data_IF_170189450697
#
_entry.id   IF_170189450697
#
_cell.length_a   1.000
_cell.length_b   1.000
_cell.length_c   1.000
_cell.angle_alpha   90.00
_cell.angle_beta   90.00
_cell.angle_gamma   90.00
#
_symmetry.space_group_name_H-M   'P 1'
#
loop_
_entity.id
_entity.type
_entity.pdbx_description
1 polymer ?
#
# COMPACT_ATOMS: atom_id res chain seq x y z
N UNK A 1 18.65 69.43 -5.35
CA UNK A 1 17.42 68.20 -5.60
C UNK A 1 17.59 67.51 -6.24
N UNK A 2 18.12 66.00 -5.61
CA UNK A 2 17.85 65.32 -6.68
C UNK A 2 17.36 63.90 -5.10
N UNK A 3 16.29 63.48 -5.42
CA UNK A 3 15.83 62.50 -4.35
C UNK A 3 15.97 60.81 -5.01
N UNK A 4 16.34 60.39 -4.45
CA UNK A 4 17.40 58.60 -4.62
C UNK A 4 16.03 58.23 -4.13
N UNK A 5 14.95 57.69 -4.71
CA UNK A 5 13.72 56.74 -4.68
C UNK A 5 14.72 55.13 -4.04
N UNK A 6 14.97 54.44 -3.18
CA UNK A 6 15.45 53.32 -3.08
C UNK A 6 13.67 51.84 -3.31
N UNK A 7 14.13 51.20 -4.07
CA UNK A 7 13.25 50.40 -4.13
C UNK A 7 13.25 49.28 -3.68
N UNK A 8 12.94 48.72 -2.39
CA UNK A 8 12.80 47.54 -1.50
C UNK A 8 12.08 46.58 -2.54
N UNK A 9 13.01 45.92 -2.84
CA UNK A 9 12.73 44.21 -3.46
C UNK A 9 12.01 43.21 -2.07
N UNK A 10 10.99 42.96 -2.01
CA UNK A 10 10.71 42.23 -0.90
C UNK A 10 11.02 40.54 -1.66
N UNK A 11 11.84 39.92 -1.46
CA UNK A 11 11.78 38.50 -1.63
C UNK A 11 11.06 37.89 -0.75
N UNK A 12 9.65 37.40 -1.28
CA UNK A 12 8.59 35.81 -0.28
C UNK A 12 9.50 34.70 -1.00
N UNK A 13 9.76 34.91 0.47
CA UNK A 13 10.07 33.12 0.25
C UNK A 13 8.99 32.07 -0.31
N UNK A 14 9.15 31.54 -1.36
CA UNK A 14 7.47 30.34 -1.82
C UNK A 14 7.92 29.49 -0.59
N UNK A 15 6.60 29.42 0.44
CA UNK A 15 6.65 28.16 1.00
C UNK A 15 6.31 26.56 0.14
N UNK A 16 7.43 26.17 0.51
CA UNK A 16 7.64 24.87 -0.05
C UNK A 16 6.23 24.46 0.00
N UNK A 17 5.28 23.94 -1.31
CA UNK A 17 4.24 23.11 -1.37
C UNK A 17 4.39 22.26 0.05
N UNK A 18 3.11 21.48 0.52
CA UNK A 18 3.63 20.12 1.77
C UNK A 18 3.68 18.59 0.94
N UNK A 19 4.57 18.23 1.16
CA UNK A 19 5.22 16.84 0.97
C UNK A 19 4.02 15.76 0.97
N UNK A 20 3.68 15.54 -0.37
CA UNK A 20 2.78 14.19 -0.80
C UNK A 20 2.57 13.37 0.30
N UNK A 21 1.44 13.07 0.54
CA UNK A 21 0.78 11.53 1.59
C UNK A 21 0.28 10.85 0.81
N UNK A 22 1.05 9.34 1.00
CA UNK A 22 -0.24 8.79 0.09
C UNK A 22 -1.45 8.01 0.74
N UNK A 23 -2.15 8.32 0.93
CA UNK A 23 -3.56 7.81 1.69
C UNK A 23 -4.19 7.86 1.28
N UNK A 24 -4.84 8.06 -0.53
CA UNK A 24 -6.07 8.05 -1.26
C UNK A 24 -6.92 9.57 -0.96
N UNK A 25 -6.63 10.40 -0.19
CA UNK A 25 -6.96 11.70 -0.71
C UNK A 25 -5.74 12.23 -1.86
N UNK A 26 -6.46 12.88 -2.20
CA UNK A 26 -5.89 13.63 -3.30
C UNK A 26 -5.96 15.28 -3.17
N UNK A 27 -5.39 15.89 -2.03
CA UNK A 27 -5.95 17.23 -1.72
C UNK A 27 -4.58 18.36 -1.65
N UNK A 28 -3.56 16.99 -1.54
CA UNK A 28 -1.85 17.97 -1.35
C UNK A 28 -1.42 17.79 -2.85
N UNK A 29 -2.31 17.33 -4.02
CA UNK A 29 -1.94 17.28 -5.50
C UNK A 29 -2.64 18.29 -6.16
N UNK A 30 -3.36 19.14 -5.41
CA UNK A 30 -3.91 20.36 -6.24
C UNK A 30 -3.16 21.52 -6.71
N UNK A 31 -1.85 21.69 -6.40
CA UNK A 31 -0.91 22.49 -6.64
C UNK A 31 -0.31 22.52 -8.03
N UNK A 32 -0.10 20.71 -8.16
CA UNK A 32 0.78 19.91 -9.30
C UNK A 32 -0.19 20.14 -10.99
N UNK A 33 0.64 20.26 -11.38
CA UNK A 33 0.21 19.89 -13.22
C UNK A 33 0.70 18.96 -14.07
N UNK A 34 0.00 18.55 -14.10
CA UNK A 34 -0.09 17.12 -14.92
C UNK A 34 1.17 17.48 -16.22
N UNK A 35 1.79 16.15 -15.71
CA UNK A 35 3.01 15.93 -16.58
C UNK A 35 2.80 15.40 -18.33
N UNK A 36 1.52 14.87 -18.41
CA UNK A 36 1.34 14.14 -19.63
C UNK A 36 -0.69 14.58 -18.96
N UNK A 37 -1.23 14.44 -20.58
CA UNK A 37 -2.45 14.46 -20.67
C UNK A 37 -2.74 13.15 -22.03
N UNK A 38 -3.90 12.47 -21.87
CA UNK A 38 -3.36 11.14 -22.24
C UNK A 38 -5.06 11.04 -22.95
N UNK A 39 -5.29 10.86 -24.57
CA UNK A 39 -6.18 11.06 -25.18
C UNK A 39 -7.44 9.44 -24.77
N UNK A 40 -8.32 9.79 -24.30
CA UNK A 40 -9.31 8.67 -23.79
C UNK A 40 -9.43 7.35 -25.20
N UNK A 41 -8.46 7.22 -25.68
CA UNK A 41 -8.48 5.94 -26.77
C UNK A 41 -8.57 4.52 -26.73
N UNK A 42 -8.46 4.50 -25.28
CA UNK A 42 -8.86 2.92 -24.92
C UNK A 42 -9.99 2.96 -23.14
N UNK A 43 -11.32 3.62 -23.96
CA UNK A 43 -12.87 3.23 -23.26
C UNK A 43 -12.92 1.85 -22.85
N UNK A 44 -13.04 0.77 -23.69
CA UNK A 44 -13.22 -0.41 -23.59
C UNK A 44 -12.42 -1.26 -23.04
N UNK A 45 -10.66 -1.18 -22.23
CA UNK A 45 -9.85 -1.68 -22.44
C UNK A 45 -10.07 -1.99 -21.01
N UNK A 46 -8.84 -2.37 -20.32
CA UNK A 46 -9.11 -2.80 -18.63
C UNK A 46 -8.63 -1.62 -17.78
N UNK A 47 -8.19 0.01 -18.49
CA UNK A 47 -7.74 0.77 -17.88
C UNK A 47 -8.42 1.58 -19.37
N UNK A 48 -8.05 3.30 -18.78
CA UNK A 48 -7.75 3.96 -20.14
C UNK A 48 -7.22 5.34 -18.85
N UNK A 49 -5.73 5.31 -19.67
CA UNK A 49 -5.00 6.65 -19.23
C UNK A 49 -5.53 8.24 -19.10
N UNK A 50 -5.70 9.15 -18.30
CA UNK A 50 -6.29 10.41 -18.71
C UNK A 50 -5.29 11.44 -18.66
N UNK A 51 -4.83 11.60 -17.08
CA UNK A 51 -3.68 12.40 -17.02
C UNK A 51 -2.58 11.85 -16.13
N UNK A 52 -1.27 11.75 -16.00
CA UNK A 52 0.05 11.74 -15.10
C UNK A 52 0.37 13.14 -14.81
N UNK A 53 0.43 12.87 -13.40
CA UNK A 53 1.52 13.85 -12.21
C UNK A 53 2.64 13.73 -11.62
N UNK A 54 3.52 14.09 -11.53
CA UNK A 54 4.48 13.74 -11.67
C UNK A 54 5.30 14.39 -10.56
N UNK A 55 6.06 14.42 -9.29
CA UNK A 55 6.41 15.35 -8.79
C UNK A 55 7.65 14.55 -7.34
N UNK A 56 8.63 15.47 -7.21
CA UNK A 56 9.40 14.41 -6.24
C UNK A 56 9.88 15.56 -5.28
N UNK A 57 11.02 14.48 -3.92
CA UNK A 57 11.96 15.50 -3.32
C UNK A 57 12.83 14.86 -3.05
N UNK A 58 13.57 14.86 -2.33
CA UNK A 58 15.05 13.74 -2.13
C UNK A 58 14.74 12.70 -1.69
N UNK A 59 13.81 12.41 -1.72
CA UNK A 59 13.93 10.88 -1.52
C UNK A 59 12.70 9.68 -2.14
N UNK A 60 11.53 10.63 -2.43
CA UNK A 60 10.92 9.98 -3.52
C UNK A 60 10.16 10.91 -4.71
N UNK A 61 10.19 9.68 -5.65
CA UNK A 61 9.23 10.13 -6.73
C UNK A 61 7.61 9.72 -6.69
N UNK A 62 7.15 11.05 -6.81
CA UNK A 62 5.28 10.41 -6.68
C UNK A 62 4.61 10.68 -7.22
N UNK A 63 3.44 9.77 -8.28
CA UNK A 63 2.94 9.54 -9.46
C UNK A 63 1.62 9.85 -9.09
N UNK A 64 0.94 10.89 -9.45
CA UNK A 64 -0.71 10.97 -9.56
C UNK A 64 -1.12 10.23 -11.48
N UNK A 65 -2.21 9.15 -11.37
CA UNK A 65 -2.67 8.77 -12.48
C UNK A 65 -4.18 8.84 -12.18
N UNK A 66 -4.85 9.55 -12.91
CA UNK A 66 -6.13 9.79 -13.29
C UNK A 66 -6.51 9.03 -14.62
N UNK A 67 -7.61 8.19 -13.93
CA UNK A 67 -7.75 7.07 -15.35
C UNK A 67 -9.50 7.50 -16.16
N UNK A 68 -9.78 6.95 -16.93
CA UNK A 68 -10.79 7.24 -17.66
C UNK A 68 -11.53 6.81 -16.45
N UNK A 69 -11.83 5.67 -15.99
CA UNK A 69 -13.10 4.97 -15.35
C UNK A 69 -12.91 4.14 -13.91
N UNK A 70 -13.66 4.10 -12.51
CA UNK A 70 -12.88 3.93 -11.37
C UNK A 70 -12.68 2.06 -11.57
N UNK A 71 -11.34 2.13 -11.51
CA UNK A 71 -10.70 0.64 -11.33
C UNK A 71 -10.01 0.05 -10.42
N UNK A 72 -9.97 -1.24 -9.87
CA UNK A 72 -8.67 -1.54 -8.53
C UNK A 72 -7.54 -1.82 -9.08
N UNK A 73 -6.35 -1.25 -8.92
CA UNK A 73 -5.25 -1.52 -9.89
C UNK A 73 -4.58 -2.92 -9.66
N UNK A 74 -5.31 -3.25 -8.32
CA UNK A 74 -4.78 -4.69 -7.70
C UNK A 74 -5.39 -5.81 -8.26
N UNK A 75 -6.15 -5.99 -8.79
CA UNK A 75 -7.25 -6.52 -9.59
C UNK A 75 -7.79 -5.84 -10.71
N UNK A 76 -7.30 -5.25 -11.96
CA UNK A 76 -7.56 -5.02 -13.10
C UNK A 76 -8.01 -6.50 -14.25
N UNK A 77 -8.80 -6.20 -15.01
CA UNK A 77 -9.30 -7.34 -16.50
C UNK A 77 -8.41 -7.28 -17.30
N UNK A 78 -6.72 -7.41 -16.64
CA UNK A 78 -5.80 -7.16 -17.26
C UNK A 78 -4.61 -6.55 -16.87
N UNK A 79 -3.48 -5.65 -16.84
CA UNK A 79 -2.40 -5.12 -16.17
C UNK A 79 -2.46 -3.89 -16.94
N UNK A 80 -2.00 -2.77 -15.37
CA UNK A 80 -1.36 -1.73 -15.51
C UNK A 80 -0.02 -1.95 -15.54
N UNK A 81 1.08 -1.03 -16.10
CA UNK A 81 2.55 -1.64 -16.51
C UNK A 81 3.15 -0.45 -16.46
N UNK A 82 4.02 0.29 -15.19
CA UNK A 82 4.57 1.88 -15.11
C UNK A 82 6.20 1.23 -15.05
N UNK A 83 6.69 1.53 -16.98
CA UNK A 83 7.87 1.19 -17.30
C UNK A 83 8.76 2.30 -16.78
N UNK A 84 10.12 2.05 -16.50
CA UNK A 84 10.66 3.52 -15.87
C UNK A 84 12.27 2.88 -16.10
N UNK A 85 12.87 4.07 -17.00
CA UNK A 85 14.36 4.19 -17.26
C UNK A 85 14.49 5.19 -16.02
N UNK A 86 15.24 4.93 -14.95
CA UNK A 86 15.47 5.34 -13.66
C UNK A 86 16.70 6.10 -13.55
N UNK A 87 17.68 6.52 -14.94
CA UNK A 87 19.11 7.17 -14.94
C UNK A 87 18.47 8.33 -15.88
N UNK A 88 17.68 8.08 -16.92
CA UNK A 88 17.21 8.98 -17.91
C UNK A 88 17.81 8.63 -18.98
N UNK A 89 18.70 7.79 -19.04
CA UNK A 89 20.05 7.14 -20.44
C UNK A 89 19.55 5.93 -20.81
N UNK A 90 19.12 6.49 -22.16
CA UNK A 90 18.51 5.24 -22.96
C UNK A 90 19.79 4.52 -23.48
N UNK A 91 21.07 4.72 -23.12
CA UNK A 91 21.93 3.35 -23.73
C UNK A 91 22.14 2.41 -22.71
N UNK A 92 21.48 2.47 -20.94
CA UNK A 92 21.63 1.52 -20.02
C UNK A 92 20.30 0.42 -19.98
N UNK A 93 19.97 -0.43 -19.06
CA UNK A 93 19.06 -0.85 -18.80
C UNK A 93 18.95 -1.68 -20.34
N UNK A 94 17.48 -1.95 -20.11
CA UNK A 94 17.11 -2.70 -21.29
C UNK A 94 16.08 -1.98 -22.45
N UNK A 95 15.39 -2.38 -23.62
CA UNK A 95 14.20 -1.58 -24.35
C UNK A 95 13.31 -2.48 -23.97
N UNK A 96 12.00 -2.14 -23.07
CA UNK A 96 10.56 -2.81 -23.06
C UNK A 96 9.49 -1.58 -22.92
N UNK A 97 8.74 -1.92 -23.80
CA UNK A 97 7.26 -1.43 -24.87
C UNK A 97 7.81 -0.16 -25.45
N UNK A 98 8.86 -0.25 -26.12
CA UNK A 98 9.35 0.93 -27.00
C UNK A 98 10.24 2.13 -26.19
N UNK A 99 10.35 1.47 -24.44
CA UNK A 99 11.28 2.63 -24.17
C UNK A 99 12.52 2.46 -24.08
N UNK A 100 13.72 2.62 -24.60
CA UNK A 100 14.87 2.44 -24.24
C UNK A 100 15.32 2.44 -22.93
N UNK A 101 16.60 2.09 -22.15
CA UNK A 101 17.13 2.45 -20.46
C UNK A 101 16.17 1.76 -19.62
N UNK A 102 15.45 0.83 -19.78
CA UNK A 102 14.09 0.56 -18.75
C UNK A 102 15.25 -0.71 -17.77
N UNK A 103 15.21 0.02 -16.41
CA UNK A 103 15.72 -0.81 -15.22
C UNK A 103 14.53 -1.26 -14.46
N UNK A 104 13.79 -1.24 -14.25
CA UNK A 104 12.39 -1.44 -14.12
C UNK A 104 10.83 -1.12 -14.61
N UNK A 105 9.92 -2.59 -14.02
CA UNK A 105 9.10 -2.57 -14.20
C UNK A 105 7.87 -2.61 -13.57
N UNK A 106 7.06 -1.48 -12.80
CA UNK A 106 6.23 -1.89 -11.90
C UNK A 106 4.97 -2.31 -12.33
N UNK A 107 3.76 -3.01 -12.05
CA UNK A 107 3.21 -4.44 -12.55
C UNK A 107 2.01 -4.40 -11.69
N UNK A 108 0.94 -3.42 -11.96
CA UNK A 108 0.19 -3.43 -11.41
C UNK A 108 -1.21 -4.85 -11.53
N UNK A 109 -1.12 -5.55 -10.78
CA UNK A 109 -1.89 -6.89 -11.08
C UNK A 109 -1.16 -7.66 -12.29
N UNK A 110 -0.06 -7.97 -11.61
CA UNK A 110 0.36 -9.27 -12.20
C UNK A 110 -0.03 -10.45 -12.22
N UNK A 111 1.02 -11.82 -13.14
CA UNK A 111 0.02 -12.91 -14.05
C UNK A 111 -0.01 -13.84 -12.06
N UNK A 112 -1.15 -14.32 -11.95
CA UNK A 112 -1.24 -15.34 -10.99
C UNK A 112 -0.26 -16.09 -10.63
N UNK A 113 0.24 -16.36 -9.55
CA UNK A 113 1.51 -16.99 -9.38
C UNK A 113 1.56 -18.96 -9.48
N UNK A 114 0.14 -19.27 -9.67
CA UNK A 114 0.24 -20.55 -9.87
C UNK A 114 -0.69 -20.81 -11.57
N UNK A 115 -1.03 -19.71 -12.07
CA UNK A 115 -1.38 -19.72 -13.48
C UNK A 115 -0.76 -18.43 -14.19
N UNK A 116 0.12 -18.39 -14.73
CA UNK A 116 0.74 -17.02 -15.68
C UNK A 116 -0.12 -16.42 -16.55
N UNK A 117 -1.20 -17.69 -17.24
CA UNK A 117 -1.59 -17.20 -18.27
C UNK A 117 -2.84 -16.15 -18.23
N UNK A 118 -3.39 -16.14 -16.28
CA UNK A 118 -4.37 -15.29 -15.87
C UNK A 118 -3.92 -14.28 -14.79
N UNK A 119 -4.91 -12.74 -15.02
CA UNK A 119 -4.08 -12.24 -14.03
C UNK A 119 -4.41 -12.48 -12.71
N UNK A 120 -3.33 -12.16 -12.10
CA UNK A 120 -3.05 -12.44 -10.67
C UNK A 120 -3.52 -10.90 -9.61
N UNK A 121 -3.57 -10.91 -8.30
CA UNK A 121 -3.92 -9.84 -7.66
C UNK A 121 -2.39 -8.72 -7.27
N UNK A 122 -2.81 -7.85 -6.70
CA UNK A 122 -1.34 -7.00 -6.26
C UNK A 122 -0.65 -6.31 -7.13
N UNK A 123 0.37 -5.59 -6.29
CA UNK A 123 2.12 -5.58 -7.69
C UNK A 123 3.04 -5.72 -7.21
N UNK A 124 3.48 -6.19 -8.34
CA UNK A 124 5.25 -6.55 -7.91
C UNK A 124 6.13 -5.88 -8.92
N UNK A 125 7.40 -6.27 -9.00
CA UNK A 125 8.48 -5.08 -9.65
C UNK A 125 9.03 -6.34 -10.21
N UNK A 126 9.53 -6.27 -11.93
CA UNK A 126 10.15 -7.10 -12.58
C UNK A 126 10.87 -6.24 -13.08
N UNK A 127 12.23 -6.59 -13.09
CA UNK A 127 13.90 -6.01 -13.37
C UNK A 127 14.19 -6.48 -14.70
N UNK A 128 13.89 -6.14 -16.17
CA UNK A 128 14.41 -6.64 -16.88
C UNK A 128 15.89 -6.90 -17.49
N UNK A 129 16.30 -8.29 -18.09
CA UNK A 129 17.84 -7.98 -18.50
C UNK A 129 17.60 -9.63 -18.93
N UNK A 130 18.80 -10.10 -18.93
CA UNK A 130 18.89 -11.32 -19.74
C UNK A 130 18.04 -12.34 -18.97
N UNK A 131 17.84 -12.31 -17.43
CA UNK A 131 17.12 -13.17 -16.82
C UNK A 131 16.06 -12.18 -15.96
N UNK A 132 15.37 -12.03 -16.64
CA UNK A 132 14.36 -10.98 -16.04
C UNK A 132 13.75 -11.52 -14.81
N UNK A 133 13.76 -10.78 -13.43
CA UNK A 133 13.91 -11.02 -12.16
C UNK A 133 12.11 -10.81 -11.80
N UNK A 134 11.72 -10.91 -10.74
CA UNK A 134 10.42 -10.45 -10.39
C UNK A 134 11.20 -10.31 -8.59
N UNK A 135 10.86 -8.99 -8.38
CA UNK A 135 10.94 -8.95 -6.50
C UNK A 135 10.03 -7.99 -5.65
N UNK A 136 10.39 -8.02 -4.59
CA UNK A 136 9.05 -7.19 -4.02
C UNK A 136 8.98 -5.62 -4.19
N UNK A 137 7.86 -5.58 -4.12
CA UNK A 137 7.23 -4.44 -4.38
C UNK A 137 7.83 -3.23 -3.26
N UNK A 138 8.02 -3.69 -2.26
CA UNK A 138 8.52 -3.31 -0.68
C UNK A 138 10.21 -3.58 -0.76
N UNK A 139 10.49 -4.09 -1.23
CA UNK A 139 12.00 -3.87 -1.42
C UNK A 139 12.39 -2.65 -2.13
N UNK A 140 11.54 -1.97 -2.42
CA UNK A 140 11.80 -0.96 -3.79
C UNK A 140 11.46 0.08 -2.75
N UNK A 141 10.40 -0.47 -1.57
CA UNK A 141 9.64 0.82 -0.86
C UNK A 141 8.48 1.22 -1.58
N UNK A 142 7.79 0.67 -2.50
CA UNK A 142 6.37 1.42 -3.56
C UNK A 142 5.29 1.11 -2.10
N UNK A 143 4.87 2.18 -2.39
CA UNK A 143 3.71 2.35 -2.03
C UNK A 143 2.49 3.03 -2.97
N UNK A 144 1.29 2.88 -2.70
CA UNK A 144 0.27 3.24 -3.84
C UNK A 144 -1.03 3.53 -2.76
N UNK A 145 -2.01 3.75 -3.26
CA UNK A 145 -3.80 4.17 -2.55
C UNK A 145 -4.49 4.69 -3.70
N UNK A 146 -5.51 4.67 -3.35
CA UNK A 146 -6.28 3.69 -2.82
C UNK A 146 -6.24 2.11 -3.03
N UNK A 147 -6.20 1.33 -2.26
CA UNK A 147 -6.32 -0.18 -2.57
C UNK A 147 -7.61 -0.64 -2.99
N UNK A 148 -8.56 -0.10 -3.22
CA UNK A 148 -10.07 -0.28 -4.06
C UNK A 148 -10.18 0.46 -5.09
N UNK A 149 -11.49 0.24 -5.90
CA UNK A 149 -11.48 0.84 -7.05
C UNK A 149 -11.83 2.24 -6.73
N UNK A 150 -11.42 2.90 -7.74
CA UNK A 150 -11.14 4.60 -7.64
C UNK A 150 -10.62 4.81 -9.32
N UNK A 151 -11.21 6.09 -9.62
CA UNK A 151 -11.03 7.06 -11.13
C UNK A 151 -9.48 7.51 -10.98
N UNK A 152 -8.42 7.60 -9.97
CA UNK A 152 -7.47 8.27 -9.41
C UNK A 152 -6.78 7.40 -8.73
N UNK A 153 -5.17 7.03 -9.03
CA UNK A 153 -4.39 6.96 -7.32
C UNK A 153 -3.00 7.08 -7.84
N UNK A 154 -2.42 6.95 -6.96
CA UNK A 154 -1.37 7.78 -6.15
C UNK A 154 -0.34 6.52 -6.03
N UNK A 155 1.03 6.99 -6.58
CA UNK A 155 2.41 5.67 -6.50
C UNK A 155 3.58 6.68 -5.94
N UNK A 156 3.60 6.05 -5.17
CA UNK A 156 5.06 6.72 -4.28
C UNK A 156 6.43 5.99 -4.47
N UNK A 157 7.58 6.06 -5.29
CA UNK A 157 8.57 4.96 -5.76
C UNK A 157 10.01 5.79 -4.67
N UNK A 158 10.52 4.70 -4.15
CA UNK A 158 11.66 5.58 -3.03
C UNK A 158 12.84 5.41 -3.93
N UNK A 159 13.95 6.98 -3.93
CA UNK A 159 14.67 6.96 -4.47
C UNK A 159 15.74 6.45 -4.06
N UNK A 160 17.14 5.52 -4.84
CA UNK A 160 18.54 4.96 -4.09
C UNK A 160 17.78 3.59 -3.47
N UNK A 161 16.89 2.90 -4.18
CA UNK A 161 16.75 1.52 -3.57
C UNK A 161 17.68 0.59 -4.54
N UNK A 162 18.03 -0.18 -3.87
CA UNK A 162 18.79 -1.28 -4.32
C UNK A 162 18.29 -2.40 -4.28
N UNK A 163 18.17 -2.78 -5.57
CA UNK A 163 17.33 -4.28 -5.89
C UNK A 163 18.19 -5.36 -6.74
N UNK A 164 18.01 -6.40 -5.85
CA UNK A 164 18.66 -7.15 -6.44
C UNK A 164 20.15 -7.43 -6.99
N UNK A 165 20.81 -6.40 -6.06
CA UNK A 165 22.43 -6.32 -6.41
C UNK A 165 22.54 -5.43 -7.42
N UNK A 166 21.71 -4.64 -7.71
CA UNK A 166 21.91 -3.85 -9.06
C UNK A 166 21.89 -2.05 -8.45
N UNK A 167 22.70 -1.04 -9.30
CA UNK A 167 22.55 -0.15 -9.11
C UNK A 167 21.79 0.60 -8.26
N UNK A 168 21.64 1.73 -7.32
CA UNK A 168 20.40 2.44 -7.28
C UNK A 168 20.23 3.42 -8.02
N UNK A 169 18.36 3.11 -7.75
CA UNK A 169 17.37 3.95 -8.73
C UNK A 169 16.86 5.38 -8.51
N UNK A 170 16.94 6.05 -9.38
CA UNK A 170 16.58 7.57 -9.32
C UNK A 170 16.89 8.52 -8.70
N UNK A 171 18.66 8.28 -9.09
CA UNK A 171 19.19 9.14 -7.90
C UNK A 171 20.17 10.16 -8.72
N UNK A 172 19.77 10.03 -10.56
CA UNK A 172 20.18 10.54 -11.16
C UNK A 172 19.67 12.20 -11.60
N UNK A 173 19.59 12.74 -12.25
CA UNK A 173 18.87 13.67 -12.65
C UNK A 173 17.54 14.44 -13.12
N UNK A 174 17.38 12.98 -13.58
CA UNK A 174 16.86 13.25 -14.64
C UNK A 174 16.23 11.25 -14.40
N UNK A 175 14.69 10.96 -15.09
CA UNK A 175 14.20 9.42 -15.11
C UNK A 175 13.23 9.75 -16.40
N UNK A 176 12.60 8.46 -17.20
CA UNK A 176 12.17 8.37 -18.28
C UNK A 176 11.02 7.45 -17.55
N UNK A 177 9.42 7.75 -17.52
CA UNK A 177 8.26 6.97 -17.36
C UNK A 177 7.49 6.60 -18.50
N UNK A 178 6.94 5.67 -18.56
CA UNK A 178 6.00 5.15 -19.61
C UNK A 178 4.58 4.34 -18.88
N UNK A 179 3.16 4.44 -18.78
CA UNK A 179 2.44 3.58 -19.08
C UNK A 179 2.12 2.97 -20.01
N UNK A 180 1.76 1.16 -19.51
CA UNK A 180 1.16 0.59 -20.35
C UNK A 180 0.14 -0.55 -19.92
N UNK A 181 -0.90 -0.52 -20.73
CA UNK A 181 -1.78 -1.59 -20.38
C UNK A 181 -2.44 -2.17 -21.43
N UNK A 182 -2.04 -3.47 -20.88
CA UNK A 182 -2.33 -4.94 -21.33
C UNK A 182 -3.58 -5.74 -20.99
N UNK A 183 -4.78 -6.32 -21.65
CA UNK A 183 -5.70 -7.19 -21.37
C UNK A 183 -5.19 -8.44 -21.28
N UNK A 184 -6.22 -8.64 -20.80
CA UNK A 184 -6.14 -10.09 -20.44
C UNK A 184 -5.73 -11.08 -21.53
N UNK A 185 -5.75 -10.93 -23.31
CA UNK A 185 -4.66 -12.00 -23.82
C UNK A 185 -3.18 -11.74 -24.01
N UNK A 186 -2.78 -10.60 -22.90
CA UNK A 186 -1.49 -10.26 -23.51
C UNK A 186 -1.10 -9.36 -24.25
N UNK A 187 -2.39 -8.44 -24.81
CA UNK A 187 -2.21 -7.50 -25.98
C UNK A 187 -2.22 -6.30 -25.35
N UNK A 188 -1.44 -5.43 -26.08
CA UNK A 188 -1.22 -4.05 -25.55
C UNK A 188 -2.69 -2.94 -26.04
N UNK A 189 -2.99 -2.51 -25.53
CA UNK A 189 -4.55 -1.86 -25.69
C UNK A 189 -4.17 -0.64 -25.69
N UNK A 190 -3.32 0.28 -25.00
CA UNK A 190 -3.17 1.84 -25.13
C UNK A 190 -1.39 2.04 -24.54
N UNK A 191 -0.49 2.62 -24.57
CA UNK A 191 0.47 3.18 -24.27
C UNK A 191 0.72 4.58 -24.42
N UNK A 192 1.09 4.89 -23.55
CA UNK A 192 1.42 6.54 -23.10
C UNK A 192 2.75 7.30 -23.85
N UNK A 193 2.36 8.50 -24.46
CA UNK A 193 3.88 8.92 -24.96
C UNK A 193 5.14 9.13 -23.39
N UNK A 194 6.33 8.91 -23.74
CA UNK A 194 6.99 8.91 -22.57
C UNK A 194 7.18 10.31 -21.92
N UNK A 195 6.89 9.94 -20.55
CA UNK A 195 7.03 11.49 -19.56
C UNK A 195 8.83 11.73 -19.39
N UNK A 196 8.98 12.55 -19.57
CA UNK A 196 10.57 13.01 -18.90
C UNK A 196 10.44 13.37 -18.09
N UNK A 197 10.91 13.15 -16.49
CA UNK A 197 10.71 14.06 -15.57
C UNK A 197 12.10 14.41 -14.61
N UNK A 198 12.51 15.32 -14.77
CA UNK A 198 13.79 16.39 -13.84
C UNK A 198 13.39 16.31 -12.68
N UNK A 199 14.27 16.09 -12.33
CA UNK A 199 14.45 15.79 -10.59
C UNK A 199 14.46 17.58 -9.89
N UNK A 200 13.47 17.79 -9.47
CA UNK A 200 13.70 19.19 -8.92
C UNK A 200 15.01 19.45 -7.41
N UNK A 201 14.71 18.26 -7.10
CA UNK A 201 15.16 18.32 -5.63
C UNK A 201 16.22 17.24 -5.84
N UNK A 202 17.91 17.49 -5.35
CA UNK A 202 18.61 16.90 -5.27
C UNK A 202 18.86 15.08 -4.74
N UNK A 203 18.97 14.02 -4.87
CA UNK A 203 18.35 12.72 -3.91
C UNK A 203 19.33 13.51 -2.68
N UNK A 204 19.01 12.88 -1.28
CA UNK A 204 19.48 12.39 -0.26
C UNK A 204 19.06 11.55 0.21
N UNK A 205 19.93 10.46 0.71
CA UNK A 205 19.58 9.11 0.95
C UNK A 205 19.04 9.06 2.43
N UNK A 206 17.33 8.36 2.64
CA UNK A 206 17.02 8.43 3.44
C UNK A 206 18.05 7.94 4.96
N UNK A 207 18.69 9.28 5.88
CA UNK A 207 18.78 9.33 7.25
C UNK A 207 18.08 8.90 8.21
N UNK A 208 18.71 7.66 9.10
CA UNK A 208 17.58 6.99 9.94
C UNK A 208 17.62 8.68 10.75
N UNK A 209 16.34 8.49 11.30
CA UNK A 209 16.14 9.68 12.06
C UNK A 209 16.89 9.34 13.34
N UNK A 210 18.04 10.52 13.17
CA UNK A 210 18.60 10.19 13.99
C UNK A 210 18.30 11.05 15.53
N UNK A 211 18.09 10.54 16.62
CA UNK A 211 17.60 10.93 17.69
C UNK A 211 16.30 11.57 17.77
N UNK A 212 15.54 11.13 17.07
CA UNK A 212 13.70 11.29 17.22
C UNK A 212 13.26 10.76 18.45
N UNK A 213 12.05 11.56 18.59
CA UNK A 213 11.23 10.55 19.58
C UNK A 213 10.67 9.06 19.01
N UNK A 214 10.57 8.53 20.27
CA UNK A 214 10.24 6.87 19.46
C UNK A 214 8.49 7.23 18.39
N UNK A 215 8.63 6.72 17.28
CA UNK A 215 7.87 7.07 16.93
C UNK A 215 6.38 6.49 16.67
N UNK A 216 6.90 5.39 17.51
CA UNK A 216 5.60 4.63 18.22
C UNK A 216 5.42 4.54 19.61
N UNK A 217 6.12 5.94 20.11
CA UNK A 217 5.82 6.10 21.65
C UNK A 217 4.22 6.51 21.77
N UNK A 218 3.63 5.87 23.29
CA UNK A 218 2.39 6.70 23.18
C UNK A 218 2.08 7.77 23.56
N UNK A 219 1.08 8.38 22.55
CA UNK A 219 1.21 9.62 23.00
C UNK A 219 0.50 9.97 24.44
N UNK A 220 0.51 11.49 24.53
CA UNK A 220 -0.05 11.47 25.88
C UNK A 220 -1.57 11.61 25.88
N UNK A 221 -2.60 10.70 27.01
CA UNK A 221 -3.35 11.27 27.09
C UNK A 221 -4.22 9.94 26.16
N UNK A 222 -3.49 8.92 26.10
CA UNK A 222 -4.14 7.97 24.65
C UNK A 222 -5.02 6.60 25.95
N UNK A 223 -6.06 7.03 25.97
CA UNK A 223 -6.78 5.96 26.88
C UNK A 223 -6.76 4.07 26.55
N UNK A 224 -6.57 4.04 25.07
CA UNK A 224 -6.87 2.63 24.34
C UNK A 224 -5.65 2.37 23.04
N UNK A 225 -5.10 1.73 23.03
CA UNK A 225 -4.33 1.34 21.78
C UNK A 225 -4.66 0.22 20.94
N UNK A 226 -5.49 0.16 19.51
CA UNK A 226 -5.79 -0.86 19.10
C UNK A 226 -4.70 -0.71 17.75
N UNK A 227 -4.48 -2.43 17.72
CA UNK A 227 -3.98 -2.42 16.46
C UNK A 227 -4.40 -3.67 15.63
N UNK A 228 -4.80 -3.72 14.39
CA UNK A 228 -5.55 -4.78 13.37
C UNK A 228 -4.59 -4.68 12.68
N UNK A 229 -4.17 -6.43 12.51
CA UNK A 229 -3.20 -7.14 11.55
C UNK A 229 -4.33 -8.63 10.65
N UNK A 230 -4.18 -8.42 9.51
CA UNK A 230 -4.34 -9.59 8.78
C UNK A 230 -2.45 -10.20 8.77
N UNK A 231 -2.94 -11.53 9.64
CA UNK A 231 -1.43 -12.24 9.62
C UNK A 231 -1.46 -13.50 8.71
N UNK A 232 -1.55 -12.90 7.41
CA UNK A 232 -1.74 -14.04 6.16
C UNK A 232 -1.23 -15.36 6.56
N UNK A 233 -2.80 -16.16 6.64
CA UNK A 233 -3.16 -17.59 6.89
C UNK A 233 -2.32 -18.05 8.00
N UNK A 234 -2.34 -17.47 8.96
CA UNK A 234 -1.99 -18.00 10.29
C UNK A 234 -0.88 -17.61 10.65
N UNK A 235 0.12 -17.37 9.71
CA UNK A 235 1.88 -16.82 9.70
C UNK A 235 2.25 -16.49 11.09
N UNK A 236 1.64 -15.43 12.20
CA UNK A 236 2.18 -15.54 13.06
C UNK A 236 2.14 -16.68 13.92
N UNK A 237 1.97 -17.87 14.04
CA UNK A 237 2.33 -19.37 14.31
C UNK A 237 3.45 -19.92 14.11
N UNK A 238 3.46 -19.55 12.51
CA UNK A 238 4.94 -20.55 12.26
C UNK A 238 6.02 -19.08 11.99
N UNK A 239 5.86 -18.43 12.42
CA UNK A 239 6.94 -16.94 12.19
C UNK A 239 6.28 -15.87 13.38
N UNK A 240 6.44 -16.49 14.89
CA UNK A 240 6.54 -15.91 15.69
C UNK A 240 7.38 -14.49 16.56
N UNK A 241 8.20 -14.65 15.42
CA UNK A 241 9.39 -13.70 16.54
C UNK A 241 9.23 -12.28 15.66
N UNK A 242 9.17 -12.29 13.78
CA UNK A 242 8.54 -11.44 13.60
C UNK A 242 8.03 -10.67 14.06
N UNK A 243 6.08 -11.40 14.24
CA UNK A 243 4.98 -10.56 14.49
C UNK A 243 5.34 -9.94 16.09
N UNK A 244 5.89 -10.46 16.99
CA UNK A 244 5.69 -10.68 18.73
C UNK A 244 6.81 -9.33 18.38
N UNK A 245 8.07 -9.21 17.34
CA UNK A 245 8.64 -7.84 17.66
C UNK A 245 7.78 -6.55 17.28
N UNK A 246 7.25 -6.71 16.54
CA UNK A 246 6.07 -5.88 15.81
C UNK A 246 4.86 -5.41 16.86
N UNK A 247 4.31 -6.16 17.31
CA UNK A 247 3.04 -6.15 18.46
C UNK A 247 3.69 -5.47 20.17
N UNK A 248 4.54 -6.11 20.14
CA UNK A 248 6.02 -5.38 21.73
C UNK A 248 6.16 -3.79 21.35
N UNK A 249 6.92 -3.33 20.37
CA UNK A 249 6.63 -1.94 19.30
C UNK A 249 5.78 -1.23 19.77
N UNK A 250 4.55 -1.30 19.02
CA UNK A 250 3.17 -1.00 18.90
C UNK A 250 2.78 -0.85 20.50
N UNK A 251 2.71 -2.04 21.33
CA UNK A 251 2.29 -1.99 22.82
C UNK A 251 0.91 -1.99 23.07
N UNK A 252 -0.10 -2.18 22.17
CA UNK A 252 -1.55 -2.12 21.96
C UNK A 252 -2.03 -2.78 23.42
N UNK A 253 -3.50 -2.21 23.54
CA UNK A 253 -4.04 -2.75 24.51
C UNK A 253 -5.46 -3.83 23.94
N UNK A 254 -5.51 -3.81 22.66
CA UNK A 254 -6.57 -4.45 21.82
C UNK A 254 -5.66 -4.81 21.06
N UNK A 255 -5.83 -6.01 20.24
CA UNK A 255 -5.33 -6.68 18.92
C UNK A 255 -6.52 -7.41 18.12
N UNK A 256 -6.92 -6.79 16.67
CA UNK A 256 -8.28 -7.60 15.94
C UNK A 256 -7.29 -8.38 15.11
N UNK A 257 -7.65 -9.37 14.67
CA UNK A 257 -6.69 -10.09 13.81
C UNK A 257 -7.70 -11.13 12.82
N UNK A 258 -6.69 -10.87 11.70
CA UNK A 258 -7.24 -11.63 10.75
C UNK A 258 -6.65 -12.75 9.45
N UNK A 259 -7.63 -13.38 8.88
CA UNK A 259 -6.90 -14.02 8.42
C UNK A 259 -6.15 -15.92 9.05
N UNK A 260 -6.77 -15.76 10.37
CA UNK A 260 -6.31 -17.11 11.34
C UNK A 260 -7.09 -18.22 10.51
N UNK A 261 -6.29 -19.56 10.22
CA UNK A 261 -6.98 -20.82 9.82
C UNK A 261 -7.62 -21.22 10.78
N UNK A 262 -8.84 -22.10 10.24
CA UNK A 262 -9.73 -23.22 11.32
C UNK A 262 -9.11 -24.08 11.97
N UNK A 263 -7.49 -24.48 11.92
CA UNK A 263 -6.80 -25.04 13.14
C UNK A 263 -6.33 -23.96 14.31
N UNK A 264 -6.73 -22.59 13.66
CA UNK A 264 -6.73 -22.03 15.46
C UNK A 264 -7.77 -21.92 16.03
N UNK A 265 -7.15 -21.24 17.30
CA UNK A 265 -8.56 -21.25 18.31
C UNK A 265 -8.46 -19.99 19.04
N UNK A 266 -9.41 -19.51 20.44
CA UNK A 266 -9.48 -18.82 21.24
C UNK A 266 -7.92 -18.75 22.33
N UNK A 267 -7.88 -20.22 22.27
CA UNK A 267 -6.61 -21.30 23.40
C UNK A 267 -5.34 -20.70 23.10
N UNK A 268 -5.45 -21.21 21.58
CA UNK A 268 -3.98 -21.67 20.67
C UNK A 268 -3.27 -20.05 20.82
N UNK A 269 -4.78 -18.95 20.23
CA UNK A 269 -3.91 -17.87 20.51
C UNK A 269 -3.60 -17.17 21.56
N UNK A 270 -4.35 -17.41 22.45
CA UNK A 270 -4.30 -16.85 23.94
C UNK A 270 -2.94 -17.45 24.87
N UNK A 271 -2.85 -18.79 24.30
CA UNK A 271 -1.19 -19.04 24.73
C UNK A 271 -0.26 -18.61 24.14
N UNK A 272 -0.07 -18.36 22.34
CA UNK A 272 0.63 -17.54 22.25
C UNK A 272 0.84 -16.11 22.18
N UNK A 273 -0.10 -15.47 22.81
CA UNK A 273 0.30 -14.42 22.87
C UNK A 273 0.69 -13.94 24.30
N UNK A 274 0.24 -14.85 25.56
CA UNK A 274 1.05 -15.10 26.29
C UNK A 274 2.38 -15.46 27.16
N UNK A 275 2.80 -16.32 26.00
CA UNK A 275 4.12 -16.71 25.17
C UNK A 275 5.32 -16.09 25.01
N UNK A 276 4.46 -15.01 24.00
CA UNK A 276 5.42 -14.13 22.86
C UNK A 276 5.34 -12.56 23.52
N UNK A 277 4.07 -12.29 23.83
CA UNK A 277 4.04 -10.73 24.23
C UNK A 277 4.05 -10.87 25.88
N UNK A 278 4.93 -10.54 26.32
CA UNK A 278 5.17 -10.00 28.00
C UNK A 278 4.31 -9.26 28.63
N UNK A 279 3.48 -8.94 29.40
CA UNK A 279 2.44 -8.28 29.86
C UNK A 279 2.00 -8.03 31.46
N UNK A 280 1.71 -7.14 32.08
CA UNK A 280 1.76 -7.43 33.37
C UNK A 280 0.23 -7.73 33.57
N UNK A 281 -0.90 -8.02 32.54
CA UNK A 281 -2.06 -8.37 32.74
C UNK A 281 -2.35 -9.93 31.53
N UNK A 282 -2.91 -10.67 31.68
CA UNK A 282 -2.82 -11.69 30.67
C UNK A 282 -3.95 -11.22 29.63
N UNK A 283 -3.64 -11.76 28.14
CA UNK A 283 -4.01 -11.82 27.41
C UNK A 283 -5.13 -12.76 27.62
N UNK A 284 -6.03 -12.13 26.82
CA UNK A 284 -7.37 -12.78 26.68
C UNK A 284 -7.90 -12.92 25.12
N UNK A 285 -8.74 -13.86 24.36
CA UNK A 285 -9.17 -13.89 23.19
C UNK A 285 -10.51 -14.07 22.89
N UNK A 286 -11.14 -13.28 22.01
CA UNK A 286 -12.24 -13.91 21.77
C UNK A 286 -12.60 -14.36 20.18
N UNK A 287 -13.22 -15.44 19.89
CA UNK A 287 -12.75 -16.01 18.31
C UNK A 287 -14.22 -16.17 17.88
N UNK A 288 -14.18 -15.45 16.28
CA UNK A 288 -15.08 -15.71 15.33
C UNK A 288 -16.14 -16.55 15.72
N UNK A 289 -16.67 -17.46 15.41
CA UNK A 289 -17.78 -18.33 14.64
C UNK A 289 -17.75 -18.48 13.28
N UNK A 290 -17.95 -17.99 12.60
CA UNK A 290 -18.00 -17.35 11.01
C UNK A 290 -16.79 -17.41 10.51
N UNK A 291 -16.93 -17.91 8.69
CA UNK A 291 -15.90 -17.55 8.01
C UNK A 291 -15.29 -18.52 7.08
N UNK A 292 -15.83 -19.69 7.46
CA UNK A 292 -15.24 -20.92 6.78
C UNK A 292 -14.01 -21.65 7.20
N UNK A 293 -12.92 -21.26 6.27
CA UNK A 293 -11.62 -21.95 5.85
C UNK A 293 -10.55 -20.64 6.42
N UNK A 294 -11.11 -19.30 7.10
CA UNK A 294 -10.23 -18.12 7.57
C UNK A 294 -11.26 -17.38 8.61
N UNK A 295 -10.77 -16.99 9.72
CA UNK A 295 -11.55 -16.68 11.09
C UNK A 295 -10.78 -15.04 11.61
N UNK A 296 -10.77 -14.60 12.23
CA UNK A 296 -10.94 -13.26 12.88
C UNK A 296 -11.11 -13.48 14.63
N UNK A 297 -10.03 -12.63 15.00
CA UNK A 297 -10.51 -12.73 16.42
C UNK A 297 -9.71 -11.19 17.22
N UNK A 298 -10.28 -11.24 18.30
CA UNK A 298 -10.04 -10.08 19.11
C UNK A 298 -9.66 -10.44 20.51
N UNK A 299 -8.37 -9.91 20.62
CA UNK A 299 -7.80 -9.98 21.66
C UNK A 299 -7.65 -8.69 22.84
N UNK A 300 -7.80 -8.67 23.94
CA UNK A 300 -7.00 -8.03 24.77
C UNK A 300 -6.22 -8.05 26.36
N UNK A 301 -5.60 -7.30 26.30
CA UNK A 301 -4.79 -6.94 28.55
C UNK A 301 -5.96 -6.75 29.20
N UNK A 302 -6.86 -6.29 28.54
CA UNK A 302 -8.37 -5.33 29.40
C UNK A 302 -9.28 -6.82 29.60
N UNK A 303 -10.51 -6.47 30.92
CA UNK A 303 -11.59 -7.36 30.59
C UNK A 303 -12.28 -7.33 29.46
N UNK A 304 -12.52 -8.70 29.05
CA UNK A 304 -13.31 -8.61 27.45
C UNK A 304 -13.84 -9.57 27.79
N UNK A 305 -15.04 -9.74 26.60
CA UNK A 305 -16.63 -10.16 27.15
C UNK A 305 -16.91 -10.96 25.24
N UNK A 306 -17.23 -11.77 24.71
CA UNK A 306 -17.65 -11.94 23.69
C UNK A 306 -19.37 -11.55 23.56
N UNK A 307 -19.67 -11.05 22.22
CA UNK A 307 -20.98 -10.52 21.82
C UNK A 307 -21.44 -12.20 21.38
N UNK A 308 -22.43 -12.35 21.90
CA UNK A 308 -22.92 -13.44 21.30
C UNK A 308 -23.65 -13.23 20.19
N UNK A 309 -24.58 -12.40 19.62
CA UNK A 309 -25.22 -12.06 18.86
C UNK A 309 -24.70 -11.85 17.80
N UNK A 310 -23.22 -11.58 17.83
CA UNK A 310 -22.77 -11.41 16.64
C UNK A 310 -21.90 -12.58 16.35
N UNK A 311 -21.85 -13.76 16.70
CA UNK A 311 -20.46 -15.17 16.80
C UNK A 311 -21.49 -15.48 15.11
N UNK A 312 -22.38 -15.20 14.53
CA UNK A 312 -22.91 -15.57 13.34
C UNK A 312 -23.48 -14.24 12.82
N UNK A 313 -22.55 -13.56 12.00
CA UNK A 313 -23.35 -12.85 10.91
C UNK A 313 -23.52 -13.27 9.04
N UNK A 314 -24.48 -13.40 8.67
CA UNK A 314 -24.95 -14.18 7.52
C UNK A 314 -25.22 -13.41 6.81
N UNK A 315 -24.23 -13.12 5.06
CA UNK A 315 -25.03 -12.45 4.04
C UNK A 315 -25.07 -13.60 2.88
N UNK A 316 -25.88 -12.64 1.96
CA UNK A 316 -26.40 -13.91 0.66
C UNK A 316 -25.34 -13.05 -0.22
N UNK A 317 -24.65 -13.70 -1.06
CA UNK A 317 -23.75 -13.81 -1.84
C UNK A 317 -24.05 -13.53 -3.35
N UNK A 318 -23.26 -12.69 -4.06
CA UNK A 318 -23.57 -12.49 -5.81
C UNK A 318 -24.02 -14.14 -6.48
N UNK A 319 -23.90 -15.28 -5.95
CA UNK A 319 -24.60 -16.63 -6.06
C UNK A 319 -25.73 -16.73 -5.86
N UNK A 320 -26.54 -15.57 -4.76
CA UNK A 320 -27.43 -16.04 -4.10
C UNK A 320 -27.40 -16.87 -2.77
N UNK A 321 -26.24 -17.41 -2.77
CA UNK A 321 -25.36 -18.40 -1.52
C UNK A 321 -25.65 -17.70 -0.09
N UNK A 322 -25.99 -18.77 0.90
CA UNK A 322 -25.73 -18.02 2.17
C UNK A 322 -24.79 -17.90 2.65
N UNK A 323 -23.42 -17.40 3.20
CA UNK A 323 -22.02 -17.29 3.86
C UNK A 323 -21.98 -16.51 5.01
N UNK A 324 -21.20 -16.77 5.71
CA UNK A 324 -20.84 -16.44 7.10
C UNK A 324 -19.76 -15.05 6.63
N UNK A 325 -20.24 -13.62 7.33
CA UNK A 325 -19.13 -12.77 7.05
C UNK A 325 -17.92 -13.40 8.31
N UNK A 326 -17.27 -13.18 8.18
CA UNK A 326 -15.36 -13.08 9.13
C UNK A 326 -15.58 -12.38 9.88
N UNK A 327 -16.00 -12.24 11.29
CA UNK A 327 -16.29 -11.39 12.37
C UNK A 327 -15.99 -11.88 13.76
N UNK A 328 -15.23 -10.96 14.27
CA UNK A 328 -15.01 -11.64 15.98
C UNK A 328 -15.13 -10.34 16.56
N UNK A 329 -16.47 -10.01 17.34
CA UNK A 329 -16.78 -8.98 17.96
C UNK A 329 -16.68 -9.29 19.63
N UNK A 330 -16.17 -8.19 20.47
CA UNK A 330 -16.49 -8.45 21.76
C UNK A 330 -16.31 -6.80 22.48
N UNK A 331 -16.75 -6.79 24.18
CA UNK A 331 -16.73 -5.58 24.38
C UNK A 331 -15.74 -5.80 25.32
N UNK A 332 -14.77 -5.16 25.52
CA UNK A 332 -13.60 -4.26 26.37
C UNK A 332 -14.43 -3.55 27.15
N UNK A 333 -13.48 -3.60 28.75
CA UNK A 333 -13.78 -2.61 29.50
C UNK A 333 -12.64 -1.61 29.52
N UNK A 334 -12.69 -0.05 29.37
CA UNK A 334 -11.81 0.91 29.03
C UNK A 334 -12.45 1.62 30.22
N UNK A 335 -11.69 2.15 31.54
CA UNK A 335 -12.13 3.28 32.41
C UNK A 335 -12.76 3.29 33.06
N UNK A 336 -13.83 1.58 33.27
CA UNK A 336 -15.31 1.56 33.13
C UNK A 336 -16.08 2.11 32.36
N UNK A 337 -15.79 2.01 31.00
CA UNK A 337 -16.53 1.71 30.05
C UNK A 337 -16.53 0.80 28.87
N UNK A 338 -17.62 0.74 28.39
CA UNK A 338 -17.56 -0.37 27.23
C UNK A 338 -16.81 0.17 26.04
N UNK A 339 -15.98 -0.57 25.16
CA UNK A 339 -15.44 -0.91 23.85
C UNK A 339 -16.18 -1.87 23.22
N UNK A 340 -16.78 -1.29 21.86
CA UNK A 340 -17.18 -2.70 21.18
C UNK A 340 -15.88 -2.83 19.93
N UNK A 341 -15.41 -3.67 19.91
CA UNK A 341 -14.05 -4.19 19.27
C UNK A 341 -14.44 -5.05 18.18
N UNK A 342 -14.45 -4.57 17.27
CA UNK A 342 -14.77 -5.50 15.64
C UNK A 342 -13.53 -6.25 15.09
N UNK A 343 -13.33 -6.65 14.63
CA UNK A 343 -12.10 -7.60 13.92
C UNK A 343 -12.96 -8.15 12.73
N UNK A 344 -13.48 -7.39 11.50
CA UNK A 344 -13.95 -8.07 10.21
C UNK A 344 -13.04 -8.39 8.96
N UNK A 345 -13.41 -9.29 8.73
CA UNK A 345 -12.28 -9.80 6.91
C UNK A 345 -13.20 -9.84 6.24
N UNK A 346 -13.33 -8.84 5.59
CA UNK A 346 -14.43 -8.91 3.92
C UNK A 346 -13.01 -9.75 2.87
N UNK A 347 -14.38 -10.09 2.03
CA UNK A 347 -13.53 -10.85 0.51
C UNK A 347 -12.65 -9.38 -0.06
N UNK A 348 -11.38 -9.83 -0.13
CA UNK A 348 -10.23 -9.42 -1.09
C UNK A 348 -10.48 -8.83 -2.24
N UNK A 349 -9.71 -7.66 -2.63
CA UNK A 349 -9.36 -7.27 -3.91
C UNK A 349 -10.85 -7.12 -5.08
N UNK A 350 -11.72 -6.63 -4.20
CA UNK A 350 -12.92 -6.11 -5.15
C UNK A 350 -13.64 -7.58 -5.70
N UNK A 351 -13.52 -8.29 -5.63
CA UNK A 351 -14.55 -9.85 -5.99
C UNK A 351 -15.61 -9.47 -5.34
N UNK A 352 -16.66 -10.07 -6.46
CA UNK A 352 -18.16 -10.14 -5.90
C UNK A 352 -18.30 -10.87 -4.51
N UNK A 353 -18.57 -11.24 -3.69
CA UNK A 353 -18.81 -11.76 -2.72
C UNK A 353 -19.65 -13.02 -2.88
#
# INVERSE_FOLDING_TARGET
MLAATALAVALFAADAAPPIVIDGSFTDWTAAQPALRDPADNPAGPVDIGAVTVVDDAAFLDILVELGRSANLQRLDGRLMLVIDADGDASTGMTQYDLPGTDAVVVFTPADTRDETRPGAGVAVRLPGPEAESVSPYDWGIMFAPTYASDRAEVRLQRGAVLSGRGPLLVGDKAVLRFVVIDRSGTVRDTTDPIVHTFATPFAAPTPAAGGADPLARPSGTDVRVLSWNGELGAFFSRPEHFARVIKAANPDILCFQELKDDASAEKLTAWLNEHIASEKPWTCVFGAGGGNLRTAVASRLPLKPVESFDRVTYRNASGAERDVRAALALVEVNGRQLLAASIHLKCCGSAG
#
